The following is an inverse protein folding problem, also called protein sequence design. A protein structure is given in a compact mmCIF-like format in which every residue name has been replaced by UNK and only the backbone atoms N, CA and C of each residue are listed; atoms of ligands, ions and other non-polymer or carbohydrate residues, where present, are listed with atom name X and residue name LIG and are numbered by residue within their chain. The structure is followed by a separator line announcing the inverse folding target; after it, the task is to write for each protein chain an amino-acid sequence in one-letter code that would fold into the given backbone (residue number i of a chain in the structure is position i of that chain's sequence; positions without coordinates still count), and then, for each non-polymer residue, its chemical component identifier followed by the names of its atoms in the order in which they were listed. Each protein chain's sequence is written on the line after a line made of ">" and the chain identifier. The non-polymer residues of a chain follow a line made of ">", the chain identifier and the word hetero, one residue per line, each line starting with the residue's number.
data_IF_516709837786
#
_entry.id   IF_516709837786
#
_cell.length_a   1.000
_cell.length_b   1.000
_cell.length_c   1.000
_cell.angle_alpha   90.00
_cell.angle_beta   90.00
_cell.angle_gamma   90.00
#
_symmetry.space_group_name_H-M   'P 1'
#
loop_
_entity.id
_entity.type
_entity.pdbx_description
1 polymer ?
#
# COMPACT_ATOMS: atom_id res chain seq x y z
N UNK A 1 8.95 -7.79 20.84
CA UNK A 1 7.68 -7.15 20.77
C UNK A 1 7.66 -5.46 20.77
N UNK A 2 8.56 -5.32 19.56
CA UNK A 2 8.47 -3.64 19.69
C UNK A 2 7.81 -2.97 19.27
N UNK A 3 6.25 -3.43 19.18
CA UNK A 3 5.15 -2.59 19.01
C UNK A 3 3.95 -2.82 20.04
N UNK A 4 4.28 -3.32 21.07
CA UNK A 4 3.45 -3.93 21.71
C UNK A 4 1.81 -4.32 21.50
N UNK A 5 1.06 -3.13 21.87
CA UNK A 5 -0.49 -3.52 21.23
C UNK A 5 -0.23 -2.85 19.87
N UNK A 6 0.19 -1.89 19.21
CA UNK A 6 0.10 -1.69 17.93
C UNK A 6 0.15 -2.99 16.63
N UNK A 7 1.07 -4.05 17.49
CA UNK A 7 1.27 -5.02 16.48
C UNK A 7 0.05 -6.12 16.61
N UNK A 8 -1.46 -6.18 17.77
CA UNK A 8 -1.71 -6.94 17.03
C UNK A 8 -2.72 -6.80 16.15
N UNK A 9 -2.53 -7.78 15.29
CA UNK A 9 -3.01 -7.87 14.23
C UNK A 9 -3.77 -9.60 14.23
N UNK A 10 -4.47 -9.37 13.06
CA UNK A 10 -5.28 -10.87 13.22
C UNK A 10 -5.21 -11.34 11.66
N UNK A 11 -4.37 -12.37 10.70
CA UNK A 11 -3.57 -13.19 11.25
C UNK A 11 -2.56 -12.53 11.86
N UNK A 12 -1.90 -13.25 13.33
CA UNK A 12 -0.97 -12.89 13.52
C UNK A 12 0.87 -12.27 13.02
N UNK A 13 1.60 -11.02 13.54
CA UNK A 13 2.89 -11.09 12.90
C UNK A 13 3.62 -12.31 13.07
N UNK A 14 4.40 -12.55 12.25
CA UNK A 14 5.63 -14.06 12.45
C UNK A 14 6.66 -13.19 12.97
N UNK A 15 7.62 -14.16 13.07
CA UNK A 15 9.04 -13.87 12.94
C UNK A 15 9.42 -13.80 11.92
N UNK A 16 10.60 -12.75 11.87
CA UNK A 16 11.38 -12.49 10.58
C UNK A 16 12.17 -13.29 9.61
N UNK A 17 12.37 -14.48 10.02
CA UNK A 17 12.25 -15.55 8.71
C UNK A 17 11.18 -15.87 8.61
N UNK A 18 9.73 -15.75 9.00
CA UNK A 18 8.82 -16.32 8.01
C UNK A 18 8.45 -15.17 7.25
N UNK A 19 8.63 -14.16 7.53
CA UNK A 19 8.36 -12.70 6.92
C UNK A 19 9.72 -12.41 5.48
N UNK A 20 10.56 -12.97 5.69
CA UNK A 20 11.63 -13.23 4.65
C UNK A 20 11.58 -13.82 3.29
N UNK A 21 11.01 -15.08 4.09
CA UNK A 21 10.32 -16.36 3.49
C UNK A 21 8.89 -15.68 2.35
N UNK A 22 8.32 -15.24 2.75
CA UNK A 22 7.38 -14.73 2.30
C UNK A 22 7.17 -13.94 1.03
N UNK A 23 8.91 -12.99 1.28
CA UNK A 23 8.98 -12.27 0.17
C UNK A 23 10.12 -12.48 -0.75
N UNK A 24 10.73 -14.01 -0.45
CA UNK A 24 11.41 -14.56 -1.45
C UNK A 24 10.20 -15.70 -2.06
N UNK A 25 9.06 -15.94 -1.63
CA UNK A 25 8.02 -16.12 -2.28
C UNK A 25 7.49 -15.56 -3.67
N UNK A 26 6.65 -13.77 -2.98
CA UNK A 26 6.41 -13.06 -3.78
C UNK A 26 7.46 -12.79 -4.72
N UNK A 27 9.13 -12.83 -4.57
CA UNK A 27 10.21 -12.53 -5.61
C UNK A 27 10.28 -13.93 -7.03
N UNK A 28 10.05 -15.09 -6.23
CA UNK A 28 9.64 -16.11 -7.14
C UNK A 28 8.42 -16.44 -7.82
N UNK A 29 6.98 -15.19 -7.30
CA UNK A 29 6.01 -15.78 -8.23
C UNK A 29 5.11 -16.58 -7.70
N UNK A 30 5.30 -16.80 -6.68
CA UNK A 30 4.10 -18.17 -5.84
C UNK A 30 3.65 -16.93 -4.97
N UNK A 31 2.98 -15.75 -5.35
CA UNK A 31 2.19 -14.94 -4.51
C UNK A 31 1.62 -14.08 -5.83
N UNK A 32 0.09 -14.56 -6.14
CA UNK A 32 -0.43 -13.87 -7.08
C UNK A 32 -0.93 -12.33 -7.21
N UNK A 33 -1.26 -11.75 -5.56
CA UNK A 33 -1.75 -10.42 -5.33
C UNK A 33 -1.31 -10.41 -3.84
N UNK A 34 -0.99 -9.12 -3.71
CA UNK A 34 -0.80 -8.18 -2.41
C UNK A 34 -2.22 -7.19 -1.78
N UNK A 35 -2.79 -7.88 -0.75
CA UNK A 35 -3.68 -6.97 -0.01
C UNK A 35 -3.35 -5.93 1.03
N UNK A 36 -3.82 -5.22 1.16
CA UNK A 36 -3.42 -3.80 2.41
C UNK A 36 -3.29 -4.47 3.88
N UNK A 37 -4.49 -5.26 3.71
CA UNK A 37 -5.40 -5.73 5.31
C UNK A 37 -5.66 -4.12 5.97
N UNK A 38 -6.20 -2.91 4.90
CA UNK A 38 -6.22 -1.79 6.05
C UNK A 38 -7.49 -1.86 6.89
N UNK A 39 -7.37 -2.00 8.31
CA UNK A 39 -8.11 -2.09 9.34
C UNK A 39 -7.68 -0.95 10.26
N UNK A 40 -7.67 -0.03 10.15
CA UNK A 40 -7.32 1.36 11.07
C UNK A 40 -8.24 1.15 12.40
N UNK A 41 -7.63 1.55 13.17
CA UNK A 41 -8.41 1.87 14.48
C UNK A 41 -7.68 3.15 15.28
N UNK A 42 -8.52 3.94 15.70
CA UNK A 42 -8.14 5.24 16.85
C UNK A 42 -6.96 4.59 17.62
N UNK A 43 -5.81 5.65 17.92
CA UNK A 43 -4.75 5.39 18.72
C UNK A 43 -4.83 5.11 19.90
N UNK A 44 -6.16 5.44 20.47
CA UNK A 44 -6.39 5.55 22.05
C UNK A 44 -7.22 4.41 22.25
N UNK A 45 -7.89 3.67 21.41
CA UNK A 45 -8.25 2.09 21.24
C UNK A 45 -7.09 0.93 21.16
N UNK A 46 -6.28 1.36 20.11
CA UNK A 46 -5.01 0.44 20.40
C UNK A 46 -4.01 0.78 21.46
N UNK A 47 -3.98 1.45 22.26
CA UNK A 47 -3.29 1.90 23.56
C UNK A 47 -4.22 1.48 24.89
N UNK A 48 -5.67 0.76 24.68
CA UNK A 48 -6.43 0.86 25.45
C UNK A 48 -6.13 -0.33 26.26
N UNK A 49 -6.91 -0.87 27.22
CA UNK A 49 -6.72 -2.37 28.13
C UNK A 49 -7.08 -3.55 26.94
N UNK A 50 -8.29 -3.60 26.07
CA UNK A 50 -8.58 -4.47 24.85
C UNK A 50 -8.20 -3.63 23.72
N UNK A 51 -6.52 -3.93 22.76
CA UNK A 51 -6.80 -3.28 22.22
C UNK A 51 -7.35 -4.71 21.04
N UNK A 52 -8.52 -3.57 20.04
CA UNK A 52 -8.58 -4.29 18.41
C UNK A 52 -7.68 -4.81 17.69
N UNK A 53 -7.90 -5.77 17.08
CA UNK A 53 -7.01 -6.52 16.03
C UNK A 53 -7.26 -5.43 14.61
N UNK A 54 -5.77 -5.42 14.34
CA UNK A 54 -5.71 -4.24 12.94
C UNK A 54 -4.66 -3.11 12.89
N UNK A 55 -4.19 -2.64 11.97
CA UNK A 55 -3.45 -1.32 11.75
C UNK A 55 -3.95 -1.12 10.59
N UNK A 56 -3.37 0.23 10.43
CA UNK A 56 -3.37 1.12 8.95
C UNK A 56 -2.29 0.48 7.80
N UNK A 57 -2.82 0.08 6.74
CA UNK A 57 -2.02 -0.24 6.07
C UNK A 57 -1.95 0.08 4.58
N UNK A 58 -3.18 1.03 3.56
CA UNK A 58 -2.99 1.34 2.47
C UNK A 58 -1.68 2.52 2.32
N UNK A 59 -1.73 3.15 3.15
CA UNK A 59 -1.12 4.04 2.91
C UNK A 59 0.48 4.17 2.81
N UNK A 60 0.78 2.93 3.57
CA UNK A 60 1.95 1.82 3.11
C UNK A 60 2.56 0.63 2.41
N UNK A 61 1.37 0.58 1.62
CA UNK A 61 1.34 -0.98 1.16
C UNK A 61 2.97 -0.56 -0.14
N UNK A 62 2.51 -0.16 -1.07
CA UNK A 62 3.64 0.66 -2.30
C UNK A 62 4.42 1.26 -1.55
N UNK A 63 4.82 1.89 -0.66
CA UNK A 63 6.50 2.60 0.03
C UNK A 63 6.73 1.34 0.54
N UNK A 64 6.32 0.23 1.20
CA UNK A 64 6.79 -1.33 1.41
C UNK A 64 7.41 -2.07 0.33
N UNK A 65 6.76 -1.78 -0.73
CA UNK A 65 6.92 -2.74 -2.04
C UNK A 65 8.37 -2.06 -2.18
N UNK A 66 8.12 -0.67 -3.00
CA UNK A 66 9.27 -0.32 -3.43
C UNK A 66 10.55 -0.13 -2.97
N UNK A 67 10.70 -0.36 -1.27
CA UNK A 67 11.79 -0.02 -0.37
C UNK A 67 12.36 -1.40 -0.50
N UNK A 68 11.87 -2.76 -0.93
CA UNK A 68 12.16 -4.04 -0.97
C UNK A 68 12.26 -4.14 -2.51
N UNK A 69 12.37 -3.95 -3.57
CA UNK A 69 12.88 -3.25 -4.65
C UNK A 69 14.26 -2.54 -4.95
N UNK A 70 14.16 -1.58 -4.16
CA UNK A 70 15.37 -0.46 -3.57
C UNK A 70 16.35 -1.54 -3.16
N UNK A 71 15.94 -2.32 -2.44
CA UNK A 71 17.38 -3.23 -1.67
C UNK A 71 17.28 -4.76 -2.68
N UNK A 72 16.77 -4.91 -3.24
CA UNK A 72 17.15 -5.85 -4.42
C UNK A 72 16.67 -6.91 -3.92
N UNK A 73 15.67 -7.11 -3.31
CA UNK A 73 14.16 -8.13 -2.66
C UNK A 73 13.26 -8.70 -3.53
N UNK A 74 12.92 -7.43 -4.40
CA UNK A 74 11.58 -7.85 -5.41
C UNK A 74 12.73 -7.44 -6.66
N UNK A 75 11.64 -7.39 -7.37
CA UNK A 75 12.18 -6.74 -8.77
C UNK A 75 11.03 -5.13 -9.22
N UNK A 76 11.26 -4.38 -9.14
CA UNK A 76 10.38 -2.99 -9.66
C UNK A 76 9.03 -3.67 -10.60
N UNK A 77 9.41 -4.48 -11.65
CA UNK A 77 8.55 -4.75 -12.52
C UNK A 77 7.44 -5.75 -11.53
N UNK A 78 8.14 -6.50 -10.56
CA UNK A 78 6.54 -7.24 -10.28
C UNK A 78 5.47 -6.51 -9.45
N UNK A 79 6.24 -5.07 -8.68
CA UNK A 79 5.07 -4.33 -8.24
C UNK A 79 3.82 -4.10 -8.77
N UNK A 80 3.87 -3.75 -10.02
CA UNK A 80 2.72 -3.60 -10.75
C UNK A 80 2.01 -4.83 -11.70
N UNK A 81 2.61 -5.71 -11.23
CA UNK A 81 1.69 -7.33 -11.66
C UNK A 81 1.15 -7.69 -10.28
N UNK A 82 1.45 -7.58 -9.07
CA UNK A 82 1.45 -8.31 -8.10
C UNK A 82 0.04 -7.12 -7.33
N UNK A 83 0.38 -5.81 -7.72
CA UNK A 83 -0.74 -4.93 -6.92
C UNK A 83 -1.64 -4.41 -7.89
N UNK A 84 -2.10 -4.86 -9.25
CA UNK A 84 -2.54 -4.13 -10.04
C UNK A 84 -2.82 -4.93 -11.86
N UNK A 85 -2.06 -5.49 -12.42
CA UNK A 85 -2.36 -6.57 -13.10
C UNK A 85 -3.54 -7.67 -12.72
N UNK A 86 -2.52 -8.65 -12.27
CA UNK A 86 -3.34 -9.99 -11.60
C UNK A 86 -4.67 -9.82 -11.02
N UNK A 87 -4.59 -8.52 -9.90
CA UNK A 87 -5.81 -8.59 -9.27
C UNK A 87 -6.82 -7.83 -10.00
N UNK A 88 -6.52 -7.00 -11.20
CA UNK A 88 -7.70 -6.84 -12.73
C UNK A 88 -7.74 -8.17 -13.19
N UNK A 89 -6.82 -8.79 -13.26
CA UNK A 89 -7.05 -10.16 -14.10
C UNK A 89 -7.88 -11.02 -13.26
N UNK A 90 -7.65 -10.97 -11.77
CA UNK A 90 -8.54 -12.49 -11.08
C UNK A 90 -10.03 -12.34 -10.90
N UNK A 91 -10.15 -10.75 -10.65
CA UNK A 91 -11.49 -9.80 -10.72
C UNK A 91 -12.11 -9.48 -11.98
N UNK A 92 -11.57 -9.81 -12.92
CA UNK A 92 -11.87 -9.41 -14.24
C UNK A 92 -12.47 -8.16 -14.53
N UNK A 93 -11.76 -7.35 -14.02
CA UNK A 93 -11.41 -5.76 -14.57
C UNK A 93 -10.98 -5.74 -15.99
N UNK A 94 -11.49 -4.76 -16.30
CA UNK A 94 -11.21 -4.26 -17.98
C UNK A 94 -10.65 -3.39 -18.02
N UNK A 95 -9.93 -2.73 -19.12
CA UNK A 95 -9.09 -1.79 -19.34
C UNK A 95 -8.75 -1.03 -17.99
N UNK A 96 -7.61 -2.07 -17.17
CA UNK A 96 -7.13 -1.51 -16.08
C UNK A 96 -6.10 -2.87 -15.67
N UNK A 97 -4.98 -2.07 -15.10
CA UNK A 97 -4.12 -3.21 -14.50
C UNK A 97 -2.84 -3.01 -15.28
N UNK A 98 -2.98 -2.18 -16.63
CA UNK A 98 -1.59 -2.02 -17.39
C UNK A 98 -1.27 -0.40 -18.03
N UNK A 99 -0.40 -0.34 -18.48
CA UNK A 99 -0.43 0.70 -19.12
C UNK A 99 -0.58 0.95 -21.10
N UNK A 100 -1.58 0.01 -21.23
CA UNK A 100 -1.79 -0.27 -23.07
C UNK A 100 -2.57 0.88 -22.95
N UNK A 101 -2.77 1.12 -24.99
CA UNK A 101 -3.34 2.42 -25.04
C UNK A 101 -4.81 1.91 -25.13
N UNK A 102 -5.95 2.42 -24.71
CA UNK A 102 -7.05 2.11 -24.58
C UNK A 102 -7.29 1.76 -23.34
N UNK A 103 -6.50 1.80 -22.29
CA UNK A 103 -7.14 1.35 -20.35
C UNK A 103 -7.09 2.60 -20.00
N UNK A 104 -7.59 2.23 -18.81
CA UNK A 104 -8.16 3.82 -17.81
C UNK A 104 -6.92 4.09 -17.57
N UNK A 105 -6.59 5.69 -17.78
CA UNK A 105 -5.30 6.83 -17.41
C UNK A 105 -5.37 6.87 -15.58
N UNK A 106 -5.50 5.57 -14.35
CA UNK A 106 -5.28 5.27 -13.24
C UNK A 106 -4.01 4.86 -12.73
N UNK A 107 -3.13 5.93 -12.14
CA UNK A 107 -1.60 5.96 -12.43
C UNK A 107 -1.55 6.05 -11.47
N UNK A 108 0.21 5.89 -11.16
CA UNK A 108 0.94 6.46 -9.68
C UNK A 108 2.07 6.21 -10.15
N UNK A 109 2.95 7.55 -10.62
CA UNK A 109 4.10 8.12 -10.71
C UNK A 109 4.99 8.04 -9.18
N UNK A 110 6.16 7.44 -9.31
CA UNK A 110 6.89 6.96 -8.39
C UNK A 110 8.45 7.58 -8.54
N UNK A 111 9.11 8.43 -7.94
CA UNK A 111 10.57 8.19 -7.33
C UNK A 111 11.23 7.15 -7.13
N UNK A 112 12.04 6.13 -7.46
CA UNK A 112 12.51 4.95 -7.06
C UNK A 112 13.46 5.31 -6.07
N UNK A 113 14.37 6.01 -5.94
CA UNK A 113 15.60 6.04 -4.82
C UNK A 113 15.32 7.48 -3.78
N UNK A 114 14.41 7.83 -4.09
CA UNK A 114 13.88 8.94 -2.77
C UNK A 114 13.59 8.32 -1.68
N UNK A 115 14.51 8.91 -0.52
CA UNK A 115 14.98 8.31 1.06
C UNK A 115 13.25 9.57 1.45
N UNK A 116 12.48 8.74 2.29
CA UNK A 116 11.61 9.15 3.17
C UNK A 116 11.31 8.62 4.48
N UNK A 117 10.51 9.64 5.28
CA UNK A 117 9.69 8.57 5.94
C UNK A 117 8.32 9.27 7.04
N UNK A 118 7.40 8.50 7.32
CA UNK A 118 6.18 8.98 7.83
C UNK A 118 6.25 9.70 8.74
N UNK A 119 6.14 10.67 9.43
CA UNK A 119 6.07 11.64 10.50
C UNK A 119 5.00 11.01 11.24
N UNK A 120 4.58 11.32 12.79
CA UNK A 120 3.84 11.03 13.29
C UNK A 120 2.68 12.08 12.95
N UNK A 121 1.27 11.69 12.35
CA UNK A 121 0.38 12.68 11.82
C UNK A 121 0.18 13.71 10.43
N UNK A 122 1.31 12.54 10.05
CA UNK A 122 1.05 13.36 8.51
C UNK A 122 0.17 11.78 7.64
N UNK A 123 -0.41 11.13 8.04
CA UNK A 123 -1.20 9.81 7.69
C UNK A 123 -2.46 10.31 7.85
N UNK A 124 -3.41 10.78 6.59
CA UNK A 124 -4.55 11.26 6.43
C UNK A 124 -5.27 9.92 6.03
N UNK A 125 -5.26 8.70 7.01
CA UNK A 125 -6.02 7.79 6.72
C UNK A 125 -7.71 7.74 7.68
N UNK A 126 -8.05 8.72 7.80
CA UNK A 126 -8.95 9.75 8.75
C UNK A 126 -8.76 9.15 10.48
N UNK A 127 -9.34 8.77 10.95
CA UNK A 127 -8.73 9.30 12.65
C UNK A 127 -7.59 8.39 13.19
N UNK A 128 -7.31 7.74 12.44
CA UNK A 128 -6.19 6.50 12.87
C UNK A 128 -5.18 7.23 13.41
N UNK A 129 -4.26 8.11 12.03
CA UNK A 129 -3.34 9.26 12.68
C UNK A 129 -1.86 8.64 13.33
N UNK A 130 -1.80 7.27 12.97
CA UNK A 130 -0.66 6.55 13.54
C UNK A 130 -0.47 5.58 12.02
N UNK A 131 0.92 4.93 11.88
CA UNK A 131 1.18 3.55 11.62
C UNK A 131 2.42 2.65 12.24
N UNK A 132 2.68 1.62 12.18
CA UNK A 132 3.74 0.75 12.44
C UNK A 132 5.18 1.24 11.29
N UNK A 133 5.06 2.12 11.11
CA UNK A 133 6.04 2.32 9.94
C UNK A 133 6.09 3.66 10.33
N UNK A 134 5.67 4.31 10.97
CA UNK A 134 6.07 6.03 11.53
C UNK A 134 7.65 5.82 12.01
N UNK A 135 8.50 7.45 11.82
CA UNK A 135 9.63 7.03 11.85
C UNK A 135 10.51 6.10 11.10
N UNK A 136 10.22 5.13 10.66
CA UNK A 136 11.13 4.11 9.85
C UNK A 136 11.34 4.82 8.20
N UNK A 137 12.09 4.56 7.93
CA UNK A 137 13.20 4.86 6.56
C UNK A 137 12.21 4.24 5.08
N UNK A 138 11.58 4.44 4.58
CA UNK A 138 11.28 4.12 3.36
C UNK A 138 12.41 4.23 2.32
N UNK A 139 12.69 3.82 1.18
CA UNK A 139 13.01 3.99 -0.66
C UNK A 139 12.15 4.01 -1.13
N UNK A 140 11.98 4.93 -2.04
CA UNK A 140 11.11 5.19 -3.33
C UNK A 140 9.48 5.64 -2.59
N UNK A 141 9.02 7.43 -3.45
CA UNK A 141 7.75 8.12 -2.49
C UNK A 141 7.38 7.75 -4.02
N UNK A 142 5.99 8.03 -3.81
CA UNK A 142 4.87 8.46 -4.52
C UNK A 142 4.75 9.87 -4.63
N UNK A 143 5.07 10.11 -6.14
CA UNK A 143 4.79 11.51 -6.21
C UNK A 143 3.60 12.31 -6.80
N UNK A 144 3.11 11.67 -7.76
CA UNK A 144 1.65 12.12 -8.28
C UNK A 144 0.66 10.57 -8.40
N UNK A 145 -0.52 10.67 -7.99
CA UNK A 145 -1.87 9.82 -8.41
C UNK A 145 -2.65 10.30 -9.26
N UNK A 146 -2.84 9.27 -10.04
CA UNK A 146 -3.84 10.01 -11.57
C UNK A 146 -5.37 9.10 -11.70
N UNK A 147 -6.17 9.47 -11.49
CA UNK A 147 -7.95 8.57 -10.98
C UNK A 147 -8.41 8.89 -12.78
N UNK A 148 -8.49 8.25 -13.52
CA UNK A 148 -9.32 8.50 -14.74
C UNK A 148 -8.78 9.97 -15.60
N UNK A 149 -7.27 10.13 -15.86
CA UNK A 149 -6.47 10.91 -16.49
C UNK A 149 -6.71 12.01 -15.42
N UNK A 150 -6.93 12.30 -14.21
CA UNK A 150 -7.78 13.59 -13.62
C UNK A 150 -5.92 13.42 -12.27
N UNK A 151 -5.21 14.35 -11.84
CA UNK A 151 -4.71 14.28 -10.87
C UNK A 151 -5.60 14.21 -9.11
N UNK A 152 -5.39 13.06 -8.58
CA UNK A 152 -5.55 13.36 -6.95
C UNK A 152 -4.67 13.79 -6.05
N UNK A 153 -3.66 13.67 -6.53
CA UNK A 153 -2.59 14.35 -5.60
C UNK A 153 -1.02 14.19 -6.73
N UNK A 154 -0.68 15.17 -6.48
CA UNK A 154 0.64 15.85 -7.27
C UNK A 154 1.33 17.16 -6.36
N UNK A 155 2.58 17.08 -6.42
CA UNK A 155 3.29 18.30 -5.90
C UNK A 155 2.87 18.36 -4.55
N UNK A 156 2.93 17.51 -3.55
CA UNK A 156 2.44 17.08 -2.47
C UNK A 156 1.03 18.16 -1.89
N UNK A 157 0.51 18.34 -2.98
CA UNK A 157 -1.14 18.78 -2.56
C UNK A 157 -2.15 17.49 -3.03
N UNK A 158 -2.52 17.54 -2.49
CA UNK A 158 -4.00 16.35 -2.56
C UNK A 158 -5.77 17.49 -3.60
N UNK A 159 -5.84 17.20 -4.75
CA UNK A 159 -7.24 17.58 -5.31
C UNK A 159 -7.99 17.09 -5.00
N UNK A 160 -9.33 17.90 -4.58
CA UNK A 160 -10.81 17.32 -4.15
C UNK A 160 -11.35 16.77 -5.33
N UNK A 161 -11.64 15.71 -5.62
CA UNK A 161 -12.60 15.61 -6.40
C UNK A 161 -14.07 15.01 -6.31
N UNK A 162 -15.00 15.63 -6.46
CA UNK A 162 -16.42 15.22 -6.45
C UNK A 162 -16.65 14.31 -7.13
N UNK A 163 -17.59 13.63 -6.00
CA UNK A 163 -18.16 12.33 -6.53
C UNK A 163 -17.71 11.73 -7.94
N UNK A 164 -16.46 10.93 -7.73
CA UNK A 164 -15.76 10.61 -8.70
C UNK A 164 -15.66 8.83 -8.39
N UNK A 165 -16.72 8.35 -7.33
CA UNK A 165 -16.60 7.04 -7.06
C UNK A 165 -17.60 6.30 -8.46
N UNK A 166 -16.84 5.36 -8.93
CA UNK A 166 -17.85 4.42 -10.10
C UNK A 166 -17.81 3.22 -9.72
N UNK A 167 -19.25 2.65 -9.52
CA UNK A 167 -19.76 0.49 -9.00
C UNK A 167 -18.46 0.21 -10.68
N UNK A 168 -17.60 -0.49 -10.08
CA UNK A 168 -16.97 -1.53 -11.00
C UNK A 168 -17.46 -2.95 -11.05
N UNK A 169 -18.72 -2.91 -12.62
CA UNK A 169 -18.93 -4.13 -12.99
C UNK A 169 -18.05 -5.18 -13.06
N UNK A 170 -18.07 -6.46 -12.55
CA UNK A 170 -17.30 -7.83 -13.01
C UNK A 170 -18.35 -8.54 -14.15
N UNK A 171 -17.67 -8.66 -15.42
CA UNK A 171 -18.39 -9.21 -16.81
C UNK A 171 -17.79 -10.45 -16.88
#
# INVERSE_FOLDING_TARGET
>A
DELGPWGKVNPPLRKRAVADELVAALARGDVDLIGSDHAPHPIEKKEGSAPPSGMPGVSTLLPVLLTLAAQGRISYELIPQVTSKQPAEIYGLKKRGTLSVGDEASLVIVSPNEKWSIKKGDLRCGKCAWSPYSEKPFIGKPEATMLRGRFLFSNEEFYSLKEEGVWLRVS
#
